data_IF_007019484023
#
_entry.id   IF_007019484023
#
_cell.length_a   1.000
_cell.length_b   1.000
_cell.length_c   1.000
_cell.angle_alpha   90.00
_cell.angle_beta   90.00
_cell.angle_gamma   90.00
#
_symmetry.space_group_name_H-M   'P 1'
#
loop_
_entity.id
_entity.type
_entity.pdbx_description
1 polymer ?
#
# COMPACT_ATOMS: atom_id res chain seq x y z
N UNK A 1 -3.64 -5.85 19.30
CA UNK A 1 -5.21 -5.11 19.24
C UNK A 1 -5.09 -4.07 20.80
N UNK A 2 -4.74 -3.29 20.17
CA UNK A 2 -4.68 -2.42 21.38
C UNK A 2 -6.29 -1.45 21.13
N UNK A 3 -6.73 -1.33 22.20
CA UNK A 3 -8.37 -0.43 22.42
C UNK A 3 -8.03 0.68 23.76
N UNK A 4 -7.98 2.02 22.72
CA UNK A 4 -8.12 3.30 24.07
C UNK A 4 -9.90 3.92 24.10
N UNK A 5 -10.00 3.88 25.21
CA UNK A 5 -11.57 4.80 25.12
C UNK A 5 -11.35 5.91 25.90
N UNK A 6 -11.45 7.10 25.70
CA UNK A 6 -11.66 8.51 25.89
C UNK A 6 -12.82 8.83 26.90
N UNK A 7 -12.69 9.75 27.80
CA UNK A 7 -13.61 10.31 28.45
C UNK A 7 -14.66 10.59 27.35
N UNK A 8 -14.74 11.58 26.27
CA UNK A 8 -15.66 11.25 25.15
C UNK A 8 -16.16 10.26 24.45
N UNK A 9 -16.05 9.10 24.89
CA UNK A 9 -17.13 8.10 24.35
C UNK A 9 -16.13 7.42 22.68
N UNK A 10 -15.02 8.41 22.16
CA UNK A 10 -13.85 8.02 21.74
C UNK A 10 -13.69 6.68 22.00
N UNK A 11 -13.15 5.26 20.80
CA UNK A 11 -12.65 4.58 20.62
C UNK A 11 -11.51 3.85 19.92
N UNK A 12 -10.42 4.68 19.95
CA UNK A 12 -9.13 4.10 19.09
C UNK A 12 -8.65 2.73 19.52
N UNK A 13 -8.83 2.04 17.65
CA UNK A 13 -8.28 0.91 17.78
C UNK A 13 -6.66 0.95 17.05
N UNK A 14 -5.64 -0.11 17.70
CA UNK A 14 -4.44 0.31 17.26
C UNK A 14 -4.82 -1.69 16.75
N UNK A 15 -4.23 -1.10 15.53
CA UNK A 15 -4.37 -2.39 14.05
C UNK A 15 -2.92 -2.36 13.83
N UNK A 16 -2.21 -3.69 13.82
CA UNK A 16 -1.07 -3.83 13.48
C UNK A 16 -1.23 -5.02 12.69
N UNK A 17 -0.63 -4.90 11.14
CA UNK A 17 -0.88 -5.95 10.89
C UNK A 17 -2.11 -6.29 9.84
N UNK A 18 -2.67 -7.08 9.04
CA UNK A 18 -3.48 -7.69 8.64
C UNK A 18 -3.38 -9.70 9.23
N UNK A 19 -5.01 -10.06 9.78
CA UNK A 19 -4.23 -11.59 9.82
C UNK A 19 -4.08 -11.94 8.51
N UNK A 20 -3.24 -13.00 8.35
CA UNK A 20 -2.81 -13.74 7.29
C UNK A 20 -4.12 -14.20 6.07
N UNK A 21 -5.35 -14.64 7.03
CA UNK A 21 -6.81 -14.66 6.57
C UNK A 21 -7.30 -13.56 5.67
N UNK A 22 -7.00 -12.51 5.90
CA UNK A 22 -7.38 -11.06 5.72
C UNK A 22 -6.85 -11.20 3.91
N UNK A 23 -5.85 -11.59 3.52
CA UNK A 23 -5.32 -11.36 2.18
C UNK A 23 -6.54 -11.69 1.21
N UNK A 24 -7.05 -13.09 1.13
CA UNK A 24 -7.90 -13.43 0.17
C UNK A 24 -8.66 -12.32 -0.09
N UNK A 25 -9.23 -11.88 1.04
CA UNK A 25 -10.41 -11.05 0.87
C UNK A 25 -10.73 -9.66 0.33
N UNK A 26 -9.05 -9.11 0.66
CA UNK A 26 -8.77 -7.72 0.22
C UNK A 26 -7.96 -8.60 -1.38
N UNK A 27 -7.49 -9.55 -1.78
CA UNK A 27 -6.89 -9.62 -3.40
C UNK A 27 -8.44 -10.14 -4.00
N UNK A 28 -9.33 -10.75 -3.45
CA UNK A 28 -10.63 -10.62 -4.53
C UNK A 28 -11.06 -9.34 -4.50
N UNK A 29 -11.17 -7.66 -3.51
CA UNK A 29 -11.50 -6.78 -3.81
C UNK A 29 -11.18 -6.12 -5.16
N UNK A 30 -9.29 -6.39 -4.55
CA UNK A 30 -8.89 -5.80 -5.99
C UNK A 30 -9.07 -6.19 -7.10
N UNK A 31 -9.42 -7.68 -7.34
CA UNK A 31 -9.94 -8.18 -8.64
C UNK A 31 -10.90 -7.79 -9.45
N UNK A 32 -11.58 -7.71 -8.03
CA UNK A 32 -13.18 -6.68 -8.22
C UNK A 32 -13.18 -5.59 -9.40
N UNK A 33 -12.02 -4.90 -8.80
CA UNK A 33 -11.91 -3.14 -9.26
C UNK A 33 -10.52 -3.02 -10.22
N UNK A 34 -10.09 -4.38 -11.02
CA UNK A 34 -8.74 -4.47 -11.30
C UNK A 34 -8.99 -3.13 -12.44
N UNK A 35 -10.17 -3.45 -13.41
CA UNK A 35 -10.39 -2.23 -14.44
C UNK A 35 -10.51 -1.14 -14.42
N UNK A 36 -11.52 -0.91 -13.20
CA UNK A 36 -11.72 0.85 -12.69
C UNK A 36 -11.13 1.51 -11.65
N UNK A 37 -10.39 0.76 -10.66
CA UNK A 37 -9.40 1.53 -9.75
C UNK A 37 -8.49 2.37 -11.13
N UNK A 38 -7.74 3.57 -10.43
CA UNK A 38 -6.52 3.97 -11.56
C UNK A 38 -5.32 3.56 -11.04
N UNK A 39 -4.92 2.27 -11.20
CA UNK A 39 -3.42 1.69 -10.75
C UNK A 39 -2.83 2.85 -11.41
N UNK A 40 -2.34 2.86 -12.53
CA UNK A 40 -1.32 4.17 -13.20
C UNK A 40 -0.91 5.41 -12.55
N UNK A 41 -2.58 5.59 -11.37
CA UNK A 41 -1.90 6.69 -10.98
C UNK A 41 -1.26 6.22 -9.05
N UNK A 42 -1.42 5.18 -8.60
CA UNK A 42 -0.92 4.57 -7.33
C UNK A 42 0.49 4.37 -8.09
N UNK A 43 0.85 3.29 -8.86
CA UNK A 43 1.63 2.75 -9.40
C UNK A 43 2.56 3.49 -10.27
N UNK A 44 2.42 5.23 -10.26
CA UNK A 44 3.34 5.78 -10.72
C UNK A 44 4.85 5.82 -10.96
N UNK A 45 5.32 5.48 -9.92
CA UNK A 45 6.79 4.84 -10.13
C UNK A 45 7.47 3.67 -9.79
N UNK A 46 7.24 2.96 -11.26
CA UNK A 46 8.01 1.79 -11.12
C UNK A 46 9.75 2.11 -11.68
N UNK A 47 10.60 0.73 -11.02
CA UNK A 47 12.21 1.46 -11.05
C UNK A 47 12.51 -0.38 -11.19
N UNK A 48 13.74 -0.49 -12.59
CA UNK A 48 14.34 -1.56 -12.56
C UNK A 48 14.96 -1.95 -10.65
N UNK A 49 15.76 -3.33 -10.92
CA UNK A 49 16.14 -4.01 -9.62
C UNK A 49 17.79 -3.02 -9.39
N UNK A 50 18.38 -2.44 -10.37
CA UNK A 50 19.62 -1.79 -10.58
C UNK A 50 19.58 -0.38 -9.84
N UNK A 51 18.37 0.03 -10.24
CA UNK A 51 18.17 1.61 -9.66
C UNK A 51 16.98 1.44 -8.42
N UNK A 52 17.40 0.63 -7.31
CA UNK A 52 16.81 0.31 -5.77
C UNK A 52 17.22 1.70 -5.16
N UNK A 53 18.75 2.25 -5.60
CA UNK A 53 18.79 3.80 -4.40
C UNK A 53 17.37 4.93 -4.64
N UNK A 54 17.71 4.90 -6.14
CA UNK A 54 16.66 5.67 -6.47
C UNK A 54 15.41 5.39 -6.29
N UNK A 55 14.77 4.25 -6.17
CA UNK A 55 13.56 3.74 -5.70
C UNK A 55 13.09 4.07 -4.38
N UNK A 56 14.02 4.12 -3.93
CA UNK A 56 14.14 4.30 -2.26
C UNK A 56 14.14 6.01 -2.00
N UNK A 57 14.70 6.91 -2.63
CA UNK A 57 14.53 8.09 -2.24
C UNK A 57 13.31 8.81 -2.87
N UNK A 58 13.02 8.09 -4.04
CA UNK A 58 11.58 8.58 -4.37
C UNK A 58 9.91 8.10 -3.38
N UNK A 59 10.57 7.08 -3.01
CA UNK A 59 9.55 6.93 -1.92
C UNK A 59 9.42 7.87 -0.73
N UNK A 60 10.42 8.25 -0.06
CA UNK A 60 10.75 9.33 0.73
C UNK A 60 10.16 10.85 -0.06
N UNK A 61 9.67 11.00 -0.97
CA UNK A 61 9.42 12.30 -1.42
C UNK A 61 8.01 12.26 -1.19
N UNK A 62 7.03 13.32 -1.35
CA UNK A 62 5.39 13.89 -1.34
C UNK A 62 4.64 13.33 -2.32
N UNK A 63 5.79 12.57 -3.46
CA UNK A 63 5.44 12.73 -4.76
C UNK A 63 4.69 11.19 -5.22
N UNK A 64 5.27 10.15 -4.08
CA UNK A 64 5.86 8.54 -4.25
C UNK A 64 4.58 7.67 -4.54
N UNK A 65 3.17 8.04 -3.70
CA UNK A 65 2.30 7.17 -3.34
C UNK A 65 2.53 5.81 -3.21
N UNK A 66 3.01 4.82 -4.13
CA UNK A 66 3.76 3.94 -4.50
C UNK A 66 4.32 3.47 -5.09
N UNK A 67 5.66 3.50 -5.18
CA UNK A 67 7.02 2.77 -5.69
C UNK A 67 6.77 1.57 -5.61
N UNK A 68 7.34 0.76 -6.99
CA UNK A 68 7.46 -0.45 -7.60
C UNK A 68 8.62 -0.83 -7.86
N UNK A 69 9.25 -1.83 -7.69
CA UNK A 69 10.65 -2.81 -8.23
C UNK A 69 10.20 -3.19 -9.23
N UNK A 70 10.34 -3.52 -10.67
CA UNK A 70 9.47 -3.85 -11.43
C UNK A 70 10.71 -4.70 -12.12
N UNK A 71 11.03 -6.08 -12.27
CA UNK A 71 12.22 -6.82 -12.87
C UNK A 71 11.30 -7.32 -14.08
N UNK A 72 10.76 -6.63 -14.61
CA UNK A 72 10.24 -7.33 -15.82
C UNK A 72 10.02 -5.88 -16.97
N UNK A 73 10.17 -5.13 -16.31
CA UNK A 73 10.10 -3.44 -17.12
C UNK A 73 11.20 -3.67 -18.48
N UNK A 74 10.75 -3.35 -19.62
CA UNK A 74 11.40 -3.17 -20.75
C UNK A 74 12.52 -1.86 -21.14
#
# INVERSE_FOLDING_TARGET
>A
MAVYLNPCKLRIVGMTNHTHNKYKTVMEMMLRHKDTFPWERLFRHRFLLEQAEEAVKANMTRKSMKVVIDPWME
#
